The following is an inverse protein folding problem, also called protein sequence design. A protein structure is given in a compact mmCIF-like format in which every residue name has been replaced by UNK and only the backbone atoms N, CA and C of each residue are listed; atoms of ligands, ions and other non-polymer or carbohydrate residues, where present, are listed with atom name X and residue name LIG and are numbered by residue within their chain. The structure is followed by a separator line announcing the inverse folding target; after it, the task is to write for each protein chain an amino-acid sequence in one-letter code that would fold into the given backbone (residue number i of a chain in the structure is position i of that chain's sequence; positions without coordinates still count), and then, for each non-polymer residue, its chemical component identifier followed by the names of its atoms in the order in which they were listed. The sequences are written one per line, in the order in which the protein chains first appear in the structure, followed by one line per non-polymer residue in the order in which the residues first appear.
data_IF_937386934844
#
_entry.id   IF_937386934844
#
_cell.length_a   1.000
_cell.length_b   1.000
_cell.length_c   1.000
_cell.angle_alpha   90.00
_cell.angle_beta   90.00
_cell.angle_gamma   90.00
#
_symmetry.space_group_name_H-M   'P 1'
#
loop_
_entity.id
_entity.type
_entity.pdbx_description
1 polymer ?
#
# COMPACT_ATOMS: atom_id res chain seq x y z
N UNK A 1 4.98 1.94 13.45
CA UNK A 1 5.18 2.58 14.08
C UNK A 1 5.79 4.23 13.83
N UNK A 2 5.04 5.16 13.89
CA UNK A 2 5.58 7.10 13.65
C UNK A 2 4.84 7.74 14.47
N UNK A 3 5.36 8.09 15.37
CA UNK A 3 4.97 8.87 16.67
C UNK A 3 5.55 10.37 15.69
N UNK A 4 4.26 11.11 15.46
CA UNK A 4 4.65 12.05 15.15
C UNK A 4 3.81 13.46 16.33
N UNK A 5 4.52 13.66 17.49
CA UNK A 5 4.43 15.23 17.99
C UNK A 5 4.64 15.87 17.09
N UNK A 6 3.49 16.42 16.90
CA UNK A 6 3.41 17.94 15.96
C UNK A 6 2.30 18.34 16.77
N UNK A 7 2.28 19.58 17.72
CA UNK A 7 1.41 20.38 19.18
C UNK A 7 0.28 20.59 18.29
N UNK A 8 0.09 20.90 16.78
CA UNK A 8 -1.09 21.02 16.37
C UNK A 8 -1.67 20.05 15.33
N UNK A 9 -1.64 18.94 15.17
CA UNK A 9 -1.65 17.94 14.13
C UNK A 9 -3.43 17.68 13.75
N UNK A 10 -3.32 18.30 12.54
CA UNK A 10 -4.46 17.44 11.67
C UNK A 10 -6.08 17.51 12.03
N UNK A 11 -6.50 18.61 11.75
CA UNK A 11 -8.13 18.40 11.95
C UNK A 11 -9.28 17.40 11.31
N UNK A 12 -8.30 16.29 10.72
CA UNK A 12 -8.51 15.67 9.52
C UNK A 12 -8.14 14.14 9.74
N UNK A 13 -7.68 13.68 11.24
CA UNK A 13 -6.68 12.72 11.08
C UNK A 13 -7.83 11.84 12.28
N UNK A 14 -8.06 10.37 12.09
CA UNK A 14 -8.53 9.63 13.07
C UNK A 14 -7.88 8.46 13.65
N UNK A 15 -7.66 8.40 14.85
CA UNK A 15 -7.07 7.13 15.00
C UNK A 15 -7.96 5.98 15.77
N UNK A 16 -7.64 4.84 15.66
CA UNK A 16 -7.91 3.78 16.14
C UNK A 16 -7.64 2.74 16.26
N UNK A 17 -7.99 1.85 17.66
CA UNK A 17 -7.37 0.79 17.95
C UNK A 17 -7.39 -0.33 16.94
N UNK A 18 -6.43 -1.40 17.25
CA UNK A 18 -6.94 -2.64 16.08
C UNK A 18 -7.58 -3.53 17.15
N UNK A 19 -8.61 -4.08 16.43
CA UNK A 19 -9.22 -5.66 17.05
C UNK A 19 -8.71 -6.53 17.14
N UNK A 20 -8.31 -6.95 15.54
CA UNK A 20 -8.14 -7.92 15.23
C UNK A 20 -7.22 -7.90 13.88
N UNK A 21 -6.52 -9.16 13.31
CA UNK A 21 -5.25 -9.22 12.17
C UNK A 21 -5.83 -10.27 11.62
N UNK A 22 -5.90 -10.30 10.23
CA UNK A 22 -6.42 -11.56 9.88
C UNK A 22 -5.47 -11.40 8.52
N UNK A 23 -4.21 -12.36 8.63
CA UNK A 23 -3.29 -12.81 7.94
C UNK A 23 -4.23 -13.98 6.44
N UNK A 24 -4.14 -13.51 5.67
CA UNK A 24 -3.96 -14.39 4.26
C UNK A 24 -3.94 -16.16 4.54
N UNK A 25 -4.55 -16.62 4.77
CA UNK A 25 -4.13 -18.27 5.02
C UNK A 25 -3.11 -18.67 4.68
N UNK A 26 -2.92 -18.67 2.75
CA UNK A 26 -2.17 -18.98 2.04
C UNK A 26 -1.00 -18.51 2.17
N UNK A 27 -0.75 -17.34 3.25
CA UNK A 27 0.66 -16.30 3.04
C UNK A 27 2.08 -17.08 3.48
N UNK A 28 2.92 -16.69 2.61
CA UNK A 28 4.09 -17.44 2.16
C UNK A 28 5.60 -16.36 2.30
N UNK A 29 6.17 -16.36 3.30
CA UNK A 29 7.28 -15.35 3.02
C UNK A 29 8.43 -16.01 2.30
N UNK A 30 8.89 -15.15 1.61
CA UNK A 30 9.89 -15.40 0.65
C UNK A 30 11.32 -15.86 1.42
N UNK A 31 12.08 -16.57 1.07
CA UNK A 31 13.76 -16.71 1.86
C UNK A 31 14.42 -17.47 0.96
N UNK A 32 15.67 -16.30 0.65
CA UNK A 32 16.85 -16.92 -0.03
C UNK A 32 15.77 -15.90 -1.86
N UNK A 33 16.04 -16.89 -2.39
CA UNK A 33 15.68 -16.21 -4.06
C UNK A 33 14.32 -16.59 -4.44
N UNK A 34 13.31 -17.00 -3.30
CA UNK A 34 11.91 -16.93 -3.26
C UNK A 34 10.97 -15.92 -2.93
N UNK A 35 10.17 -16.08 -3.57
CA UNK A 35 9.09 -14.72 -3.78
C UNK A 35 8.22 -14.88 -2.45
N UNK A 36 7.95 -13.72 -1.78
CA UNK A 36 6.47 -13.83 -1.37
C UNK A 36 5.35 -13.91 -1.81
N UNK A 37 4.57 -14.81 -1.22
CA UNK A 37 3.12 -15.07 -1.98
C UNK A 37 2.04 -14.65 -1.23
N UNK A 38 1.19 -14.10 -1.91
CA UNK A 38 -0.30 -13.66 -1.26
C UNK A 38 0.29 -12.56 0.58
N UNK A 39 0.73 -11.77 -0.24
CA UNK A 39 1.59 -10.79 0.31
C UNK A 39 -0.06 -9.75 1.22
N UNK A 40 -0.94 -10.23 1.61
CA UNK A 40 -2.16 -9.62 2.11
C UNK A 40 -2.39 -10.00 3.21
N UNK A 41 -3.07 -8.75 4.08
CA UNK A 41 -3.69 -8.99 5.12
C UNK A 41 -4.75 -7.94 5.81
N UNK A 42 -5.71 -8.02 6.33
CA UNK A 42 -6.89 -7.02 7.14
C UNK A 42 -6.86 -6.64 7.98
N UNK A 43 -6.71 -5.57 8.54
CA UNK A 43 -6.65 -5.14 9.75
C UNK A 43 -8.51 -4.80 10.45
N UNK A 44 -8.63 -5.21 11.04
CA UNK A 44 -10.23 -4.92 11.86
C UNK A 44 -9.79 -4.06 12.86
N UNK A 45 -10.68 -2.82 12.95
CA UNK A 45 -10.74 -1.44 13.44
C UNK A 45 -11.29 -1.84 14.62
N UNK A 46 -11.23 -1.44 16.10
CA UNK A 46 -12.48 -1.70 16.97
C UNK A 46 -13.57 -1.12 16.87
N UNK A 47 -13.42 0.49 16.38
CA UNK A 47 -14.74 1.23 16.08
C UNK A 47 -14.52 1.43 14.93
N UNK A 48 -16.14 1.54 15.04
CA UNK A 48 -15.96 2.48 13.19
C UNK A 48 -15.69 3.41 12.75
N UNK A 49 -15.80 3.93 11.64
CA UNK A 49 -14.72 4.84 11.21
C UNK A 49 -16.02 5.58 11.04
N UNK A 50 -15.72 7.15 11.14
CA UNK A 50 -16.52 8.07 10.36
C UNK A 50 -15.96 8.34 9.30
N UNK A 51 -17.19 8.61 8.57
CA UNK A 51 -16.14 9.12 6.61
C UNK A 51 -16.86 10.30 6.75
N UNK A 52 -15.56 11.04 5.90
CA UNK A 52 -16.13 12.84 5.67
C UNK A 52 -15.49 12.59 4.17
N UNK A 53 -15.00 14.48 3.80
CA UNK A 53 -14.90 15.25 3.02
C UNK A 53 -13.07 13.98 2.16
N UNK A 54 -12.65 14.22 3.56
CA UNK A 54 -11.05 13.49 3.94
C UNK A 54 -10.80 12.42 3.99
N UNK A 55 -11.69 11.37 3.84
CA UNK A 55 -11.63 9.78 4.58
C UNK A 55 -12.96 9.48 4.00
N UNK A 56 -12.43 8.40 3.33
CA UNK A 56 -13.83 7.50 2.40
C UNK A 56 -12.87 6.06 1.94
N UNK A 57 -13.64 5.53 1.87
CA UNK A 57 -13.53 3.48 1.25
C UNK A 57 -13.24 3.60 0.16
N UNK A 58 -11.84 2.92 0.05
CA UNK A 58 -11.93 2.59 -1.91
C UNK A 58 -11.93 1.53 -2.21
N UNK A 59 -12.69 1.17 -3.40
CA UNK A 59 -13.37 0.36 -4.11
C UNK A 59 -12.48 -0.72 -4.46
N UNK A 60 -12.93 -2.11 -3.59
CA UNK A 60 -12.13 -3.38 -4.37
C UNK A 60 -12.50 -3.68 -5.95
N UNK A 61 -11.97 -4.06 -6.71
CA UNK A 61 -12.18 -4.14 -8.25
C UNK A 61 -13.15 -5.58 -8.16
N UNK A 62 -13.97 -5.39 -9.11
CA UNK A 62 -15.19 -6.45 -9.39
C UNK A 62 -14.67 -7.31 -10.50
N UNK A 63 -13.83 -6.68 -11.47
CA UNK A 63 -13.57 -7.51 -12.86
C UNK A 63 -12.33 -8.34 -12.96
N UNK A 64 -12.01 -8.95 -13.74
CA UNK A 64 -11.12 -9.11 -14.80
C UNK A 64 -9.99 -8.25 -14.35
N UNK A 65 -8.76 -8.67 -13.64
CA UNK A 65 -7.31 -7.99 -13.61
C UNK A 65 -6.48 -7.73 -15.26
N UNK A 66 -7.15 -8.83 -15.81
CA UNK A 66 -6.43 -8.51 -16.82
C UNK A 66 -7.03 -7.55 -18.23
N UNK A 67 -8.07 -6.63 -17.70
CA UNK A 67 -8.31 -5.29 -18.34
C UNK A 67 -7.69 -4.70 -17.95
N UNK A 68 -6.91 -4.15 -17.38
CA UNK A 68 -5.94 -3.14 -16.66
C UNK A 68 -4.61 -3.18 -17.32
N UNK A 69 -4.42 -4.38 -18.23
CA UNK A 69 -2.98 -3.19 -18.57
C UNK A 69 -3.04 -2.33 -20.02
N UNK A 70 -1.86 -1.59 -19.66
CA UNK A 70 -1.87 -0.24 -20.12
C UNK A 70 -2.87 0.63 -19.78
N UNK A 71 -3.46 0.66 -18.88
CA UNK A 71 -3.89 1.86 -18.04
C UNK A 71 -3.12 2.82 -17.24
N UNK A 72 -3.82 3.81 -16.39
CA UNK A 72 -2.85 4.05 -15.87
C UNK A 72 -3.22 3.89 -14.34
N UNK A 73 -2.39 3.59 -13.81
CA UNK A 73 -2.56 3.60 -12.11
C UNK A 73 -1.85 4.64 -10.91
N UNK A 74 -2.64 5.02 -10.18
CA UNK A 74 -2.05 5.79 -9.45
C UNK A 74 -1.34 4.78 -8.15
N UNK A 75 -0.39 5.68 -7.65
CA UNK A 75 0.25 5.05 -6.69
C UNK A 75 1.19 6.40 -5.66
N UNK A 76 0.02 6.72 -4.35
CA UNK A 76 0.09 7.22 -3.13
C UNK A 76 0.72 6.84 -2.10
N UNK A 77 1.53 7.68 -1.37
CA UNK A 77 2.13 7.16 0.11
C UNK A 77 2.93 8.11 0.65
N UNK A 78 3.19 8.25 1.86
CA UNK A 78 4.52 8.96 2.59
C UNK A 78 5.52 8.89 2.28
N UNK A 79 6.32 9.48 1.75
CA UNK A 79 7.60 9.04 1.74
C UNK A 79 8.98 10.58 2.72
N UNK A 80 9.73 9.55 3.15
CA UNK A 80 10.71 10.55 3.65
C UNK A 80 11.90 10.50 2.71
N UNK A 81 11.43 11.85 1.79
CA UNK A 81 12.68 11.90 0.79
C UNK A 81 13.64 12.50 1.43
N UNK A 82 14.27 12.34 2.77
CA UNK A 82 15.61 12.40 3.41
C UNK A 82 15.80 11.77 4.38
N UNK A 83 16.69 10.42 4.81
CA UNK A 83 16.81 10.18 5.66
C UNK A 83 17.91 10.63 6.75
N UNK A 84 17.88 12.27 6.95
CA UNK A 84 18.84 13.01 7.57
C UNK A 84 17.83 13.95 8.02
N UNK A 85 17.15 14.11 9.20
CA UNK A 85 17.15 15.35 10.71
C UNK A 85 16.32 16.57 9.06
N UNK A 86 15.25 16.21 8.61
CA UNK A 86 14.18 16.72 8.45
C UNK A 86 13.12 16.28 8.53
N UNK A 87 12.14 16.83 9.34
CA UNK A 87 10.79 16.20 9.21
C UNK A 87 9.73 16.89 8.29
N UNK A 88 9.55 16.58 7.13
CA UNK A 88 8.72 17.41 6.46
C UNK A 88 8.37 15.85 5.09
N UNK A 89 7.02 15.31 6.46
CA UNK A 89 5.75 14.76 5.63
C UNK A 89 5.74 14.56 4.03
N UNK A 90 5.83 14.75 3.49
CA UNK A 90 5.60 14.69 1.48
C UNK A 90 4.30 13.36 1.62
N UNK A 91 3.04 13.73 1.02
CA UNK A 91 2.56 12.37 0.74
C UNK A 91 2.81 12.71 -1.16
N UNK A 92 3.58 11.82 -1.75
CA UNK A 92 4.44 11.45 -2.84
C UNK A 92 2.48 10.86 -3.63
N UNK A 93 2.34 11.08 -4.52
CA UNK A 93 1.32 10.75 -5.70
C UNK A 93 2.03 10.65 -7.38
N UNK A 94 2.30 9.51 -7.62
CA UNK A 94 3.07 9.16 -8.88
C UNK A 94 1.56 8.14 -9.83
N UNK A 95 2.12 8.61 -10.79
CA UNK A 95 0.96 7.97 -11.79
C UNK A 95 2.14 7.38 -12.92
N UNK A 96 1.63 5.68 -12.80
CA UNK A 96 2.75 4.82 -14.09
C UNK A 96 1.59 3.76 -14.36
N UNK A 97 1.98 3.24 -15.69
CA UNK A 97 1.21 2.52 -16.73
C UNK A 97 1.52 1.59 -15.47
N UNK A 98 -0.08 0.47 -15.75
CA UNK A 98 -0.27 -0.71 -15.27
C UNK A 98 0.32 -1.84 -16.06
N UNK A 99 1.56 -2.72 -15.85
CA UNK A 99 2.03 -3.15 -16.81
C UNK A 99 2.12 -5.14 -16.17
N UNK A 100 1.59 -6.12 -16.82
CA UNK A 100 1.16 -7.39 -16.67
C UNK A 100 2.69 -7.96 -16.40
N UNK A 101 2.56 -8.90 -14.95
CA UNK A 101 4.25 -9.29 -14.75
C UNK A 101 4.29 -10.51 -15.39
N UNK A 102 5.42 -10.81 -15.55
CA UNK A 102 5.75 -12.49 -16.42
C UNK A 102 5.30 -13.78 -15.85
N UNK A 103 5.19 -14.67 -16.39
CA UNK A 103 4.57 -15.91 -16.05
C UNK A 103 5.62 -15.97 -14.55
N UNK A 104 5.43 -17.26 -14.14
CA UNK A 104 5.64 -17.57 -12.65
C UNK A 104 7.05 -18.04 -13.05
N UNK A 105 7.50 -18.38 -14.07
CA UNK A 105 8.89 -19.53 -14.36
C UNK A 105 10.03 -17.79 -14.69
N UNK A 106 9.60 -16.65 -15.08
CA UNK A 106 10.28 -16.13 -15.02
C UNK A 106 11.31 -15.33 -13.65
N UNK A 107 12.37 -14.52 -14.10
CA UNK A 107 12.79 -14.00 -12.82
C UNK A 107 12.41 -12.46 -13.19
N UNK A 108 11.46 -12.05 -11.34
CA UNK A 108 10.96 -10.97 -11.60
C UNK A 108 12.27 -9.76 -11.47
N UNK A 109 13.39 -10.19 -10.87
CA UNK A 109 15.10 -9.14 -10.65
C UNK A 109 15.29 -8.67 -12.41
N UNK A 110 15.16 -9.56 -13.44
CA UNK A 110 15.13 -8.91 -14.80
C UNK A 110 14.60 -7.97 -15.18
N UNK A 111 13.22 -7.88 -15.28
CA UNK A 111 12.12 -7.31 -15.29
C UNK A 111 12.12 -5.82 -14.96
N UNK A 112 12.13 -5.97 -13.79
CA UNK A 112 13.00 -4.59 -12.31
C UNK A 112 14.03 -3.75 -12.56
N UNK A 113 14.64 -4.03 -13.48
CA UNK A 113 15.80 -3.49 -14.36
C UNK A 113 15.83 -2.14 -15.24
N UNK A 114 14.35 -3.31 -16.17
CA UNK A 114 14.27 -2.89 -17.61
C UNK A 114 12.82 -1.90 -17.71
N UNK A 115 12.54 -1.65 -16.89
CA UNK A 115 11.62 -0.32 -16.52
C UNK A 115 11.88 0.43 -16.13
#
# INVERSE_FOLDING_TARGET
MGIDNLANSSFHKQEHSIKNIIIHQSFRRGVGRKVTVNDIALLKIAEEVKLSEHLWYICLPSDELDKLEGTKATVSGESQANCSNKNTSLIIVLILNFVRGPPKSDNYAFYAKNL
#
